data_IF_633031423871
#
_entry.id   IF_633031423871
#
_cell.length_a   1.000
_cell.length_b   1.000
_cell.length_c   1.000
_cell.angle_alpha   90.00
_cell.angle_beta   90.00
_cell.angle_gamma   90.00
#
_symmetry.space_group_name_H-M   'P 1'
#
loop_
_entity.id
_entity.type
_entity.pdbx_description
1 polymer ?
#
# COMPACT_ATOMS: atom_id res chain seq x y z
N UNK A 1 -13.45 -10.26 15.31
CA UNK A 1 -13.38 -8.62 14.32
C UNK A 1 -14.97 -7.76 14.53
N UNK A 2 -15.93 -8.15 15.09
CA UNK A 2 -16.91 -7.23 15.41
C UNK A 2 -16.65 -6.57 16.95
N UNK A 3 -16.20 -7.48 17.89
CA UNK A 3 -15.73 -7.29 19.67
C UNK A 3 -15.07 -5.83 18.90
N UNK A 4 -13.85 -6.07 18.22
CA UNK A 4 -12.93 -4.93 18.37
C UNK A 4 -13.28 -3.28 17.41
N UNK A 5 -14.33 -3.71 16.53
CA UNK A 5 -14.52 -2.45 15.53
C UNK A 5 -15.34 -2.06 16.72
N UNK A 6 -16.19 -2.51 17.93
CA UNK A 6 -17.01 -1.89 18.92
C UNK A 6 -16.11 -0.92 19.51
N UNK A 7 -15.23 -1.68 20.08
CA UNK A 7 -14.08 -0.73 21.22
C UNK A 7 -13.63 0.60 20.44
N UNK A 8 -13.40 0.16 18.76
CA UNK A 8 -12.30 1.18 18.24
C UNK A 8 -13.91 2.17 18.49
N UNK A 9 -15.18 1.83 18.00
CA UNK A 9 -15.93 2.96 17.68
C UNK A 9 -16.37 3.85 19.37
N UNK A 10 -16.19 3.12 20.04
CA UNK A 10 -16.85 3.37 21.41
C UNK A 10 -15.99 5.38 21.67
N UNK A 11 -16.88 6.14 21.75
CA UNK A 11 -16.46 7.53 22.11
C UNK A 11 -16.82 8.25 23.93
N UNK A 12 -16.35 8.82 24.41
CA UNK A 12 -17.45 9.63 25.43
C UNK A 12 -18.19 10.17 24.94
N UNK A 13 -19.05 11.13 25.91
CA UNK A 13 -19.79 11.97 25.73
C UNK A 13 -19.48 13.47 25.49
N UNK A 14 -18.39 13.51 25.13
CA UNK A 14 -17.78 14.48 24.37
C UNK A 14 -17.14 14.71 23.15
N UNK A 15 -17.87 13.28 22.34
CA UNK A 15 -16.93 12.87 21.55
C UNK A 15 -15.68 12.44 21.19
N UNK A 16 -14.57 11.93 22.43
CA UNK A 16 -13.49 11.51 22.22
C UNK A 16 -13.09 10.10 22.36
N UNK A 17 -12.56 9.65 21.35
CA UNK A 17 -12.20 8.24 21.49
C UNK A 17 -11.57 7.69 22.93
N UNK A 18 -12.33 6.68 23.65
CA UNK A 18 -12.16 6.27 24.74
C UNK A 18 -10.98 5.70 25.65
N UNK A 19 -10.72 4.75 23.85
CA UNK A 19 -9.09 4.24 24.16
C UNK A 19 -8.41 4.81 22.96
N UNK A 20 -7.86 5.88 23.38
CA UNK A 20 -6.81 6.19 22.28
C UNK A 20 -5.28 5.70 21.76
N UNK A 21 -4.91 4.84 23.12
CA UNK A 21 -3.76 3.95 22.64
C UNK A 21 -4.00 2.42 22.35
N UNK A 22 -4.88 2.06 22.76
CA UNK A 22 -5.51 0.81 21.65
C UNK A 22 -6.31 1.03 20.35
N UNK A 23 -6.32 2.08 20.35
CA UNK A 23 -7.12 2.08 18.79
C UNK A 23 -5.92 2.45 18.32
N UNK A 24 -4.75 3.11 18.48
CA UNK A 24 -3.34 2.96 17.51
C UNK A 24 -2.98 1.79 17.55
N UNK A 25 -2.66 0.85 18.61
CA UNK A 25 -1.81 -0.46 18.89
C UNK A 25 -2.76 -1.15 17.61
N UNK A 26 -4.18 -1.32 17.68
CA UNK A 26 -4.86 -2.40 16.48
C UNK A 26 -4.95 -1.75 15.55
N UNK A 27 -4.79 -0.52 15.28
CA UNK A 27 -4.36 0.19 14.01
C UNK A 27 -2.70 -0.32 13.11
N UNK A 28 -2.23 -0.11 14.43
CA UNK A 28 -0.36 -0.93 13.95
C UNK A 28 -0.93 -1.80 13.31
N UNK A 29 -1.05 -2.68 14.25
CA UNK A 29 -1.32 -4.32 13.99
C UNK A 29 -2.26 -4.69 12.80
N UNK A 30 -3.15 -4.17 12.61
CA UNK A 30 -4.11 -4.26 11.19
C UNK A 30 -3.37 -3.73 10.14
N UNK A 31 -2.48 -2.74 10.26
CA UNK A 31 -1.83 -2.46 8.83
C UNK A 31 -0.42 -3.30 8.95
N UNK A 32 -0.18 -4.24 9.21
CA UNK A 32 0.86 -5.62 8.87
C UNK A 32 0.43 -6.60 8.09
N UNK A 33 0.93 -6.94 7.02
CA UNK A 33 0.37 -7.83 6.25
C UNK A 33 0.25 -9.17 6.98
N UNK A 34 -0.84 -9.93 7.04
CA UNK A 34 -1.15 -11.19 7.66
C UNK A 34 -0.23 -12.27 7.38
N UNK A 35 0.29 -11.76 6.08
CA UNK A 35 1.30 -13.27 5.34
C UNK A 35 1.86 -12.39 4.55
N UNK A 36 3.26 -12.65 4.11
CA UNK A 36 4.41 -12.78 2.82
C UNK A 36 3.58 -12.28 1.71
N UNK A 37 2.74 -13.19 1.46
CA UNK A 37 2.37 -13.82 0.00
C UNK A 37 2.45 -11.77 -1.31
N UNK A 38 1.54 -10.86 -0.41
CA UNK A 38 2.16 -9.80 -1.41
C UNK A 38 3.42 -9.04 -1.54
N UNK A 39 4.24 -9.79 -0.93
CA UNK A 39 5.58 -9.32 -0.80
C UNK A 39 6.36 -9.99 -1.54
N UNK A 40 5.91 -11.73 -1.73
CA UNK A 40 6.29 -13.15 -2.50
C UNK A 40 5.84 -12.37 -3.94
N UNK A 41 4.61 -11.85 -4.33
CA UNK A 41 4.01 -11.51 -5.47
C UNK A 41 4.99 -10.37 -6.02
N UNK A 42 5.14 -9.54 -5.46
CA UNK A 42 6.12 -8.46 -5.46
C UNK A 42 7.66 -8.91 -5.69
N UNK A 43 8.40 -9.98 -5.01
CA UNK A 43 9.59 -10.75 -5.42
C UNK A 43 9.49 -11.19 -6.92
N UNK A 44 8.45 -11.64 -7.19
CA UNK A 44 8.43 -12.83 -8.44
C UNK A 44 8.35 -11.83 -9.39
N UNK A 45 7.67 -10.90 -9.48
CA UNK A 45 7.62 -9.45 -10.61
C UNK A 45 8.69 -8.94 -10.88
N UNK A 46 9.82 -8.23 -9.54
CA UNK A 46 10.91 -8.20 -9.31
C UNK A 46 12.08 -8.93 -10.08
N UNK A 47 11.99 -10.36 -9.78
CA UNK A 47 12.75 -11.25 -10.01
C UNK A 47 12.71 -11.33 -12.15
N UNK A 48 11.40 -11.38 -12.57
CA UNK A 48 11.50 -11.52 -13.84
C UNK A 48 11.37 -10.27 -14.72
N UNK A 49 11.75 -8.90 -13.86
CA UNK A 49 12.18 -7.74 -14.37
C UNK A 49 13.35 -7.61 -14.29
N UNK A 50 13.98 -7.61 -13.57
CA UNK A 50 15.35 -8.30 -13.13
C UNK A 50 16.85 -8.95 -13.65
N UNK A 51 15.91 -10.19 -13.63
CA UNK A 51 16.96 -11.46 -13.87
C UNK A 51 16.66 -11.97 -15.67
N UNK A 52 15.60 -11.86 -16.40
CA UNK A 52 15.39 -12.00 -17.20
C UNK A 52 16.58 -11.30 -18.14
N UNK A 53 17.25 -12.48 -18.76
CA UNK A 53 18.19 -11.79 -20.18
C UNK A 53 17.74 -10.88 -20.93
N UNK A 54 16.52 -10.43 -21.36
CA UNK A 54 16.21 -9.55 -22.43
C UNK A 54 15.66 -8.25 -21.41
N UNK A 55 15.93 -8.09 -20.25
CA UNK A 55 15.07 -7.04 -19.62
C UNK A 55 15.83 -6.54 -18.78
N UNK A 56 17.11 -6.43 -18.20
CA UNK A 56 18.39 -5.77 -17.39
C UNK A 56 18.11 -4.02 -17.15
N UNK A 57 16.96 -4.21 -16.65
CA UNK A 57 16.67 -2.69 -15.71
C UNK A 57 17.20 -2.47 -14.41
N UNK A 58 17.58 -1.27 -14.52
CA UNK A 58 18.23 -0.71 -13.12
C UNK A 58 17.73 -0.58 -11.97
N UNK A 59 18.61 -0.53 -10.96
CA UNK A 59 17.78 -0.72 -9.81
C UNK A 59 17.11 0.33 -9.83
N UNK A 60 17.19 1.45 -10.05
CA UNK A 60 16.73 2.71 -9.85
C UNK A 60 15.51 2.55 -10.59
N UNK A 61 15.26 1.99 -12.01
CA UNK A 61 14.33 1.92 -12.58
C UNK A 61 12.98 1.09 -11.90
N UNK A 62 14.16 -0.21 -11.45
CA UNK A 62 12.92 -1.28 -11.02
C UNK A 62 12.30 -0.58 -9.73
N UNK A 63 12.80 0.12 -9.11
CA UNK A 63 12.42 0.81 -8.21
C UNK A 63 10.99 1.91 -8.34
N UNK A 64 11.68 2.79 -9.50
CA UNK A 64 10.49 3.72 -9.85
C UNK A 64 9.20 2.77 -10.39
N UNK A 65 9.55 1.73 -10.72
CA UNK A 65 7.92 1.10 -11.70
C UNK A 65 7.64 0.52 -10.23
N UNK A 66 8.05 -0.17 -9.22
CA UNK A 66 7.71 -0.92 -8.21
C UNK A 66 6.74 0.52 -7.17
N UNK A 67 6.98 1.32 -7.23
CA UNK A 67 6.50 2.49 -6.31
C UNK A 67 5.24 3.09 -7.24
N UNK A 68 5.35 3.27 -8.51
CA UNK A 68 4.20 3.76 -9.69
C UNK A 68 3.27 2.61 -9.89
N UNK A 69 3.77 1.78 -9.99
CA UNK A 69 2.53 0.41 -9.72
C UNK A 69 1.87 0.41 -8.64
N UNK A 70 2.49 0.14 -7.64
CA UNK A 70 1.45 0.60 -6.10
C UNK A 70 0.65 1.58 -5.91
N UNK A 71 1.25 2.71 -6.53
CA UNK A 71 0.64 3.87 -6.74
C UNK A 71 -0.99 3.81 -7.19
N UNK A 72 -0.50 3.34 -8.63
CA UNK A 72 -1.67 2.61 -9.11
C UNK A 72 -2.91 1.91 -8.79
N UNK A 73 -1.95 0.79 -8.31
CA UNK A 73 -3.15 -0.63 -7.08
C UNK A 73 -3.78 0.29 -6.39
N UNK A 74 -3.35 1.32 -5.29
CA UNK A 74 -4.29 2.37 -4.52
C UNK A 74 -5.49 2.37 -5.24
N UNK A 75 -5.03 3.25 -6.23
CA UNK A 75 -5.77 4.16 -6.62
C UNK A 75 -7.10 3.44 -7.26
N UNK A 76 -6.50 1.95 -7.57
CA UNK A 76 -7.67 1.26 -8.43
C UNK A 76 -7.49 1.31 -9.74
N UNK A 77 -6.76 2.10 -10.02
CA UNK A 77 -5.72 2.40 -12.03
C UNK A 77 -5.04 1.61 -11.92
N UNK A 78 -4.73 1.32 -13.23
CA UNK A 78 -3.77 0.56 -14.00
C UNK A 78 -2.48 2.03 -14.98
N UNK A 79 -1.89 2.19 -15.56
CA UNK A 79 -0.89 2.32 -16.44
C UNK A 79 -1.22 2.74 -17.99
N UNK A 80 -2.86 2.01 -18.32
CA UNK A 80 -3.97 2.13 -19.40
C UNK A 80 -4.61 3.29 -18.98
N UNK A 81 -5.44 3.34 -17.88
CA UNK A 81 -6.57 4.03 -17.84
C UNK A 81 -6.23 5.41 -16.44
N UNK A 82 -4.70 5.39 -16.56
CA UNK A 82 -4.62 6.59 -15.18
C UNK A 82 -5.18 7.94 -16.00
N UNK A 83 -5.39 8.94 -15.58
CA UNK A 83 -6.05 9.72 -16.25
C UNK A 83 -4.64 10.80 -16.14
N UNK A 84 -4.21 11.48 -17.00
CA UNK A 84 -2.48 12.15 -16.54
C UNK A 84 -2.80 13.74 -16.80
N UNK A 85 -2.41 14.45 -15.53
CA UNK A 85 -2.75 16.04 -15.29
C UNK A 85 -1.50 16.43 -15.70
N UNK A 86 -2.01 17.98 -15.33
CA UNK A 86 -0.78 18.46 -15.77
C UNK A 86 0.48 18.65 -14.31
N UNK A 87 -0.17 18.12 -13.18
CA UNK A 87 0.21 18.11 -12.19
C UNK A 87 1.96 17.42 -12.43
N UNK A 88 1.12 15.84 -12.92
CA UNK A 88 1.84 14.40 -13.62
C UNK A 88 3.56 15.18 -14.64
N UNK A 89 2.83 16.11 -15.13
CA UNK A 89 3.81 16.33 -16.05
C UNK A 89 5.15 17.75 -15.77
N UNK A 90 4.58 18.60 -14.45
CA UNK A 90 5.59 19.68 -13.97
C UNK A 90 6.99 18.82 -13.09
N UNK A 91 7.87 19.05 -13.97
CA UNK A 91 9.47 18.68 -13.48
C UNK A 91 9.44 19.30 -12.29
#
# INVERSE_FOLDING_TARGET
>A
DNMWKEILQRRHTNNIIKYPNLTNVLNIIRSLPNSNADSERMFSLLSNIKMKKRNKFSSASVNAICVFKSALKTRGETAINMTIDENHLSL
#
